data_IF_041616366289
#
_entry.id   IF_041616366289
#
_cell.length_a   1.000
_cell.length_b   1.000
_cell.length_c   1.000
_cell.angle_alpha   90.00
_cell.angle_beta   90.00
_cell.angle_gamma   90.00
#
_symmetry.space_group_name_H-M   'P 1'
#
loop_
_entity.id
_entity.type
_entity.pdbx_description
1 polymer ?
#
# COMPACT_ATOMS: atom_id res chain seq x y z
N UNK A 1 -3.03 3.03 0.12
CA UNK A 1 -2.98 3.61 1.78
C UNK A 1 -3.39 5.15 2.00
N UNK A 2 -4.07 5.43 2.82
CA UNK A 2 -4.62 6.84 2.98
C UNK A 2 -4.38 7.01 4.75
N UNK A 3 -3.54 7.94 5.24
CA UNK A 3 -3.50 8.47 6.60
C UNK A 3 -3.49 9.77 6.60
N UNK A 4 -4.24 10.53 7.88
CA UNK A 4 -4.03 11.81 8.57
C UNK A 4 -1.85 11.84 8.76
N UNK A 5 -1.78 12.97 7.93
CA UNK A 5 -0.31 13.47 8.43
C UNK A 5 0.22 13.12 9.68
N UNK A 6 -0.44 13.78 10.67
CA UNK A 6 0.36 14.02 11.85
C UNK A 6 0.52 12.88 12.39
N UNK A 7 -0.60 11.96 12.17
CA UNK A 7 -0.47 10.68 13.08
C UNK A 7 0.15 9.61 12.07
N UNK A 8 0.19 9.55 10.66
CA UNK A 8 1.48 9.06 9.94
C UNK A 8 2.92 9.42 10.64
N UNK A 9 3.61 10.85 10.53
CA UNK A 9 4.22 11.10 11.06
C UNK A 9 4.85 11.02 12.39
N UNK A 10 3.77 10.31 13.21
CA UNK A 10 4.21 9.84 14.61
C UNK A 10 4.44 8.77 14.33
N UNK A 11 3.72 7.98 13.67
CA UNK A 11 3.98 6.15 13.56
C UNK A 11 5.49 5.94 13.29
N UNK A 12 5.80 7.04 11.92
CA UNK A 12 6.98 6.65 11.49
C UNK A 12 8.38 7.28 12.54
N UNK A 13 8.11 8.21 13.29
CA UNK A 13 9.17 8.50 14.14
C UNK A 13 9.11 7.53 14.86
N UNK A 14 8.09 7.07 15.83
CA UNK A 14 8.46 6.08 16.72
C UNK A 14 8.94 4.28 16.66
N UNK A 15 8.80 4.03 15.15
CA UNK A 15 9.76 3.12 14.55
C UNK A 15 10.51 3.05 14.18
N UNK A 16 12.26 3.65 15.28
CA UNK A 16 13.28 4.06 14.78
C UNK A 16 14.30 2.55 13.93
N UNK A 17 13.12 1.50 14.13
CA UNK A 17 14.08 0.35 13.39
C UNK A 17 13.01 -0.43 12.52
N UNK A 18 12.53 0.43 11.22
CA UNK A 18 11.54 0.12 10.36
C UNK A 18 11.67 -0.89 9.56
N UNK A 19 12.67 -1.47 10.07
CA UNK A 19 13.36 -3.43 9.57
C UNK A 19 12.07 -4.17 9.25
N UNK A 20 10.99 -3.92 10.42
CA UNK A 20 10.01 -4.95 10.66
C UNK A 20 8.33 -4.83 10.06
N UNK A 21 8.46 -3.60 9.76
CA UNK A 21 7.19 -3.09 9.37
C UNK A 21 6.97 -3.25 7.83
N UNK A 22 5.94 -4.04 7.30
CA UNK A 22 5.90 -4.10 5.88
C UNK A 22 5.25 -3.08 5.08
N UNK A 23 4.64 -2.14 6.25
CA UNK A 23 3.79 -1.01 5.07
C UNK A 23 3.45 -0.30 6.57
N UNK A 24 2.53 1.05 6.12
CA UNK A 24 2.33 1.87 6.67
C UNK A 24 0.91 1.42 7.99
N UNK A 25 0.20 0.57 7.58
CA UNK A 25 -1.06 0.41 8.63
C UNK A 25 -0.29 -0.63 9.72
N UNK A 26 0.89 -1.64 9.77
CA UNK A 26 1.82 -2.22 10.86
C UNK A 26 2.16 -1.02 11.75
N UNK A 27 2.89 -0.08 11.46
CA UNK A 27 2.93 1.13 12.54
C UNK A 27 1.62 1.61 13.21
N UNK A 28 0.70 1.90 11.95
CA UNK A 28 -0.46 2.42 13.24
C UNK A 28 -0.94 1.83 13.77
N UNK A 29 -1.29 0.27 13.56
CA UNK A 29 -1.75 -0.76 14.72
C UNK A 29 -0.81 -0.47 15.68
N UNK A 30 0.69 -0.42 15.62
CA UNK A 30 1.42 -0.28 16.70
C UNK A 30 1.15 0.76 17.37
N UNK A 31 0.72 1.70 17.38
CA UNK A 31 0.33 3.17 17.92
C UNK A 31 -1.25 2.86 18.60
N UNK A 32 -1.90 1.24 18.54
CA UNK A 32 -3.33 1.44 19.26
C UNK A 32 -4.47 1.86 18.09
N UNK A 33 -4.14 2.05 17.17
CA UNK A 33 -5.04 2.83 16.20
C UNK A 33 -5.81 1.77 15.82
N UNK A 34 -7.18 1.86 15.11
CA UNK A 34 -8.07 0.81 14.19
C UNK A 34 -7.79 1.18 12.85
N UNK A 35 -7.65 0.20 12.10
CA UNK A 35 -7.48 0.44 10.94
C UNK A 35 -8.65 -0.22 10.12
N UNK A 36 -9.56 0.46 9.01
CA UNK A 36 -10.52 0.50 8.22
C UNK A 36 -9.62 -0.54 6.95
N UNK A 37 -10.39 -1.58 6.27
CA UNK A 37 -9.95 -2.21 5.06
C UNK A 37 -10.98 -1.60 4.41
N UNK A 38 -10.95 -1.61 3.41
CA UNK A 38 -11.66 -0.95 2.25
C UNK A 38 -11.37 -2.03 1.00
N UNK A 39 -12.44 -2.47 0.64
CA UNK A 39 -11.68 -3.33 -0.59
C UNK A 39 -11.07 -2.58 -1.93
N UNK A 40 -9.95 -3.17 -2.49
CA UNK A 40 -9.49 -2.98 -3.06
C UNK A 40 -9.68 -3.39 -4.96
N UNK A 41 -8.89 -3.26 -6.05
CA UNK A 41 -9.18 -4.10 -7.12
C UNK A 41 -7.83 -4.78 -7.07
N UNK A 42 -8.45 -6.18 -7.34
CA UNK A 42 -6.96 -7.04 -7.85
C UNK A 42 -5.91 -6.81 -8.62
N UNK A 43 -6.71 -6.04 -9.63
CA UNK A 43 -5.23 -4.88 -10.94
C UNK A 43 -4.62 -4.18 -10.35
N UNK A 44 -4.76 -3.70 -9.00
CA UNK A 44 -3.79 -2.78 -8.61
C UNK A 44 -2.73 -3.79 -7.92
N UNK A 45 -2.22 -4.32 -8.85
CA UNK A 45 -0.86 -4.85 -8.42
C UNK A 45 0.88 -4.24 -8.29
N UNK A 46 1.54 -4.36 -7.62
CA UNK A 46 3.18 -4.02 -7.41
C UNK A 46 3.76 -4.66 -8.21
N UNK A 47 4.59 -4.48 -8.88
CA UNK A 47 5.50 -4.40 -9.54
C UNK A 47 6.80 -4.89 -8.83
N UNK A 48 7.33 -6.06 -8.69
CA UNK A 48 8.27 -6.39 -7.72
C UNK A 48 9.02 -7.53 -8.67
N UNK A 49 8.97 -7.66 -9.85
CA UNK A 49 9.80 -8.60 -10.68
C UNK A 49 9.78 -8.15 -11.67
N UNK A 50 10.21 -7.97 -13.01
CA UNK A 50 11.11 -7.76 -14.59
C UNK A 50 9.51 -8.50 -15.10
N UNK A 51 8.92 -9.39 -14.83
CA UNK A 51 7.99 -10.50 -15.05
C UNK A 51 6.86 -9.77 -15.14
N UNK A 52 6.43 -9.17 -14.18
CA UNK A 52 5.48 -8.33 -13.37
C UNK A 52 4.87 -7.19 -14.40
N UNK A 53 5.98 -6.47 -15.96
CA UNK A 53 5.97 -5.34 -16.43
C UNK A 53 4.72 -5.80 -17.23
N UNK A 54 5.19 -7.57 -17.71
CA UNK A 54 4.05 -7.84 -18.74
C UNK A 54 2.87 -8.15 -18.64
N UNK A 55 2.59 -8.35 -17.40
CA UNK A 55 0.91 -8.48 -16.70
C UNK A 55 0.80 -7.04 -16.69
N UNK A 56 1.04 -6.65 -15.87
CA UNK A 56 0.85 -4.63 -15.93
C UNK A 56 0.38 -3.82 -17.26
N UNK A 57 1.06 -4.44 -18.38
CA UNK A 57 1.23 -3.40 -19.50
C UNK A 57 -0.09 -4.16 -19.89
N UNK A 58 -0.96 -5.50 -20.01
CA UNK A 58 -1.89 -5.96 -20.11
C UNK A 58 -2.91 -5.35 -19.45
N UNK A 59 -2.74 -5.67 -17.93
CA UNK A 59 -3.91 -4.71 -17.01
C UNK A 59 -4.27 -3.60 -18.20
N UNK A 60 -3.38 -2.87 -18.12
CA UNK A 60 -3.43 -1.15 -18.25
C UNK A 60 -4.41 -1.31 -19.42
N UNK A 61 -4.36 -2.05 -20.72
CA UNK A 61 -4.82 -2.28 -22.02
C UNK A 61 -6.30 -2.54 -20.94
N UNK A 62 -6.73 -3.62 -20.71
CA UNK A 62 -8.28 -4.03 -20.42
C UNK A 62 -8.55 -2.38 -19.95
N UNK A 63 -7.91 -1.82 -18.74
CA UNK A 63 -8.62 -0.90 -18.01
C UNK A 63 -9.07 0.24 -18.46
N UNK A 64 -8.14 0.72 -19.81
CA UNK A 64 -8.26 1.56 -20.98
C UNK A 64 -9.13 1.28 -22.02
N UNK A 65 -9.76 0.06 -22.25
CA UNK A 65 -10.78 -0.79 -23.21
C UNK A 65 -12.10 -0.33 -22.52
N UNK A 66 -12.00 -0.78 -21.31
CA UNK A 66 -13.14 -0.96 -20.35
C UNK A 66 -14.39 0.75 -19.86
N UNK A 67 -13.29 2.03 -20.58
CA UNK A 67 -13.85 3.26 -20.43
C UNK A 67 -14.31 3.73 -21.47
#
# INVERSE_FOLDING_TARGET
QCFRYELLARALEKDVTEKSASDECVLIERLGQEIKIVVGSAMNIKITHQEDLILAETLLRELSAAK
#
